data_IF_048604595966
#
_entry.id   IF_048604595966
#
_cell.length_a   1.000
_cell.length_b   1.000
_cell.length_c   1.000
_cell.angle_alpha   90.00
_cell.angle_beta   90.00
_cell.angle_gamma   90.00
#
_symmetry.space_group_name_H-M   'P 1'
#
loop_
_entity.id
_entity.type
_entity.pdbx_description
1 polymer ?
#
# COMPACT_ATOMS: atom_id res chain seq x y z
N UNK A 1 -7.72 18.36 4.46
CA UNK A 1 -6.84 19.13 4.04
C UNK A 1 -7.49 18.59 2.37
N UNK A 2 -7.12 19.77 1.58
CA UNK A 2 -6.90 19.35 -0.02
C UNK A 2 -5.96 19.04 -0.35
N UNK A 3 -6.82 17.59 -1.41
CA UNK A 3 -5.62 16.63 -2.01
C UNK A 3 -4.77 17.26 -2.93
N UNK A 4 -4.11 18.07 -2.30
CA UNK A 4 -2.76 18.61 -3.26
C UNK A 4 -1.78 17.46 -3.38
N UNK A 5 -1.75 17.28 -5.03
CA UNK A 5 -0.63 16.57 -5.78
C UNK A 5 0.49 17.02 -5.49
N UNK A 6 1.06 16.12 -5.93
CA UNK A 6 2.81 16.58 -6.30
C UNK A 6 3.35 15.68 -7.58
N UNK A 7 4.05 16.24 -8.30
CA UNK A 7 4.41 15.34 -9.76
C UNK A 7 5.90 15.70 -9.55
N UNK A 8 6.20 13.78 -9.50
CA UNK A 8 7.53 13.17 -9.31
C UNK A 8 8.02 13.31 -10.80
N UNK A 9 9.28 13.82 -10.82
CA UNK A 9 9.52 13.65 -12.26
C UNK A 9 11.01 12.95 -12.51
N UNK A 10 11.39 12.21 -13.01
CA UNK A 10 12.60 11.02 -13.21
C UNK A 10 12.28 10.38 -14.55
N UNK A 11 13.86 9.79 -14.99
CA UNK A 11 14.00 9.24 -15.71
C UNK A 11 14.09 7.50 -15.66
N UNK A 12 14.18 6.94 -16.30
CA UNK A 12 14.50 5.12 -16.29
C UNK A 12 13.26 4.83 -15.24
N UNK A 13 13.56 3.59 -14.60
CA UNK A 13 12.23 2.77 -13.98
C UNK A 13 12.47 3.24 -12.43
N UNK A 14 12.64 4.26 -12.18
CA UNK A 14 12.08 4.73 -10.60
C UNK A 14 12.53 3.76 -9.46
N UNK A 15 13.83 3.00 -9.28
CA UNK A 15 13.98 1.90 -8.69
C UNK A 15 14.84 2.75 -7.03
N UNK A 16 15.54 3.80 -7.52
CA UNK A 16 16.71 4.71 -6.18
C UNK A 16 15.89 5.81 -6.69
N UNK A 17 15.79 6.55 -5.15
CA UNK A 17 15.28 8.05 -4.75
C UNK A 17 16.17 8.97 -5.41
N UNK A 18 17.51 8.33 -5.82
CA UNK A 18 18.12 9.22 -6.72
C UNK A 18 17.85 9.32 -8.29
N UNK A 19 16.96 8.72 -8.55
CA UNK A 19 16.45 8.52 -10.04
C UNK A 19 15.17 10.10 -9.85
N UNK A 20 15.27 10.52 -8.98
CA UNK A 20 14.31 11.54 -8.83
C UNK A 20 14.90 12.85 -9.38
N UNK A 21 14.62 13.32 -10.54
CA UNK A 21 15.08 14.65 -11.42
C UNK A 21 14.79 15.76 -10.62
N UNK A 22 12.93 15.79 -9.99
CA UNK A 22 12.48 17.15 -9.42
C UNK A 22 11.07 16.52 -9.08
N UNK A 23 10.55 17.35 -7.93
CA UNK A 23 9.44 17.36 -7.73
C UNK A 23 8.63 18.69 -7.72
N UNK A 24 7.22 18.68 -8.06
CA UNK A 24 6.76 20.01 -8.67
C UNK A 24 5.70 19.91 -7.70
N UNK A 25 4.81 21.03 -7.63
CA UNK A 25 3.31 21.58 -6.63
C UNK A 25 2.52 21.81 -8.27
N UNK A 26 2.93 21.60 -9.92
CA UNK A 26 1.79 22.35 -10.81
C UNK A 26 2.10 21.47 -11.52
N UNK A 27 1.40 21.16 -12.85
CA UNK A 27 2.03 20.42 -14.60
C UNK A 27 2.41 21.80 -14.83
N UNK A 28 2.12 22.98 -14.29
CA UNK A 28 3.15 24.26 -15.44
C UNK A 28 4.22 23.97 -15.17
N UNK A 29 4.28 23.71 -14.15
CA UNK A 29 6.08 23.47 -13.64
C UNK A 29 6.27 22.46 -14.63
N UNK A 30 5.82 21.42 -14.47
CA UNK A 30 6.39 20.33 -15.15
C UNK A 30 6.72 20.10 -16.31
N UNK A 31 5.64 20.94 -17.36
CA UNK A 31 5.85 21.43 -18.56
C UNK A 31 6.93 22.00 -18.89
N UNK A 32 6.65 23.58 -18.36
CA UNK A 32 8.23 24.54 -18.32
C UNK A 32 9.52 23.06 -18.03
N UNK A 33 9.39 22.52 -17.16
CA UNK A 33 10.29 21.86 -17.01
C UNK A 33 10.67 20.88 -18.01
N UNK A 34 10.36 20.17 -18.93
CA UNK A 34 9.72 19.76 -19.96
C UNK A 34 10.29 19.91 -20.94
N UNK A 35 9.65 21.38 -21.37
CA UNK A 35 10.45 22.28 -22.38
C UNK A 35 11.94 22.44 -22.42
N UNK A 36 12.80 22.88 -21.36
CA UNK A 36 13.88 23.28 -20.83
C UNK A 36 15.05 21.93 -20.74
N UNK A 37 14.82 20.91 -20.53
CA UNK A 37 15.26 20.07 -19.79
C UNK A 37 15.23 18.53 -20.70
N UNK A 38 14.24 18.44 -21.73
CA UNK A 38 13.98 17.40 -22.55
C UNK A 38 15.19 16.51 -23.26
N UNK A 39 15.81 15.59 -22.42
CA UNK A 39 17.02 15.00 -22.81
C UNK A 39 16.43 13.81 -24.13
N UNK A 40 17.48 13.17 -25.02
CA UNK A 40 17.14 11.73 -25.48
C UNK A 40 16.30 10.75 -25.02
N UNK A 41 16.26 10.63 -23.20
CA UNK A 41 15.21 9.56 -22.80
C UNK A 41 14.30 10.34 -22.60
N UNK A 42 13.47 9.22 -22.68
CA UNK A 42 11.93 9.90 -22.07
C UNK A 42 11.66 9.86 -20.77
N UNK A 43 11.53 11.24 -20.51
CA UNK A 43 10.77 11.82 -18.82
C UNK A 43 9.65 11.49 -18.70
N UNK A 44 9.58 10.56 -17.60
CA UNK A 44 8.39 10.15 -16.99
C UNK A 44 7.92 11.07 -15.54
N UNK A 45 6.84 10.85 -15.33
CA UNK A 45 5.88 12.20 -14.51
C UNK A 45 5.00 10.97 -13.80
N UNK A 46 5.12 11.25 -12.53
CA UNK A 46 4.49 10.30 -11.51
C UNK A 46 3.05 11.64 -10.82
N UNK A 47 2.16 11.19 -10.62
CA UNK A 47 1.71 11.64 -9.69
C UNK A 47 1.26 11.48 -8.36
N UNK A 48 1.33 12.06 -6.92
CA UNK A 48 1.12 11.18 -5.75
C UNK A 48 0.89 12.78 -5.19
N UNK A 49 -0.11 12.30 -4.27
CA UNK A 49 -0.69 13.10 -2.67
C UNK A 49 0.27 13.21 -2.32
N UNK A 50 -0.09 14.57 -1.64
CA UNK A 50 1.30 15.82 -1.03
C UNK A 50 0.69 15.79 0.36
N UNK A 51 1.38 14.88 1.55
CA UNK A 51 0.87 14.59 2.74
C UNK A 51 -0.42 13.71 2.68
N UNK A 52 -0.11 12.59 2.31
CA UNK A 52 -1.52 11.81 2.28
C UNK A 52 -1.87 11.28 3.67
N UNK A 53 -3.54 11.46 3.99
CA UNK A 53 -3.28 11.08 5.01
C UNK A 53 -3.14 9.46 5.19
N UNK A 54 -2.79 9.08 6.50
CA UNK A 54 -2.31 7.33 6.56
C UNK A 54 -2.94 7.09 7.70
N UNK A 55 -3.47 5.65 7.87
CA UNK A 55 -3.68 5.36 9.07
C UNK A 55 -2.31 4.84 10.24
N UNK A 56 -2.19 5.48 11.02
CA UNK A 56 -0.66 4.85 12.45
C UNK A 56 -1.98 4.11 13.71
N UNK A 57 -1.37 2.95 14.30
CA UNK A 57 -1.63 2.81 15.00
C UNK A 57 -0.42 2.95 15.99
N UNK A 58 0.01 3.23 17.40
CA UNK A 58 1.19 3.13 17.99
C UNK A 58 1.52 1.86 18.39
N UNK A 59 0.49 0.63 19.09
CA UNK A 59 0.61 -0.20 19.77
C UNK A 59 0.23 -1.46 18.87
N UNK A 60 -0.21 -1.31 17.57
CA UNK A 60 -0.78 -2.31 16.36
C UNK A 60 -0.19 -2.13 14.98
N UNK A 61 0.05 -3.63 14.33
CA UNK A 61 1.04 -3.41 13.27
C UNK A 61 -0.42 -4.14 12.46
N UNK A 62 -0.26 -3.88 11.19
CA UNK A 62 -1.20 -4.08 10.37
C UNK A 62 -0.51 -5.77 9.55
N UNK A 63 -1.34 -6.64 9.16
CA UNK A 63 -1.36 -7.88 8.71
C UNK A 63 -2.04 -8.24 8.34
N UNK A 64 -1.79 -9.26 6.90
CA UNK A 64 -2.38 -10.27 6.01
C UNK A 64 -2.03 -11.30 6.39
N UNK A 65 -2.65 -11.83 6.83
CA UNK A 65 -3.34 -13.47 7.28
C UNK A 65 -4.19 -14.55 6.12
N UNK A 66 -3.09 -15.60 5.69
CA UNK A 66 -3.79 -15.97 4.82
C UNK A 66 -4.45 -17.51 4.90
N UNK A 67 -5.52 -18.57 4.74
CA UNK A 67 -6.04 -19.42 4.93
C UNK A 67 -6.59 -20.19 3.84
N UNK A 68 -6.36 -21.61 3.70
CA UNK A 68 -6.69 -22.50 2.57
C UNK A 68 -8.38 -22.92 3.84
N UNK A 69 -9.76 -22.82 2.76
CA UNK A 69 -11.06 -22.79 3.03
C UNK A 69 -10.83 -23.89 3.97
N UNK A 70 -10.37 -25.20 3.90
CA UNK A 70 -10.31 -26.44 4.71
C UNK A 70 -9.73 -26.39 5.82
N UNK A 71 -8.03 -25.58 6.08
CA UNK A 71 -7.46 -25.66 7.21
C UNK A 71 -7.90 -24.41 8.22
N UNK A 72 -6.82 -24.54 9.27
CA UNK A 72 -7.51 -23.55 10.35
C UNK A 72 -5.63 -23.57 10.44
N UNK A 73 -4.73 -23.80 9.92
CA UNK A 73 -3.20 -23.27 9.95
C UNK A 73 -2.89 -22.34 9.06
N UNK A 74 -2.61 -21.30 9.24
CA UNK A 74 -2.35 -20.01 7.93
C UNK A 74 -1.15 -20.53 7.00
N UNK A 75 -1.99 -20.48 5.99
CA UNK A 75 -0.48 -20.55 4.76
C UNK A 75 0.32 -19.37 5.21
N UNK A 76 0.19 -18.20 5.39
CA UNK A 76 1.27 -17.12 5.35
C UNK A 76 0.69 -16.25 6.46
N UNK A 77 1.42 -15.29 6.64
CA UNK A 77 0.98 -14.39 7.68
C UNK A 77 2.08 -12.85 7.59
N UNK A 78 2.01 -12.35 6.75
CA UNK A 78 2.69 -11.04 5.83
C UNK A 78 2.41 -9.71 6.90
N UNK A 79 3.38 -9.46 6.98
CA UNK A 79 3.03 -7.91 7.68
C UNK A 79 2.92 -6.60 6.18
N UNK A 80 2.13 -5.58 6.45
CA UNK A 80 1.93 -5.02 5.22
C UNK A 80 2.55 -3.73 5.92
N UNK A 81 3.19 -2.61 4.37
CA UNK A 81 3.79 -1.73 4.99
C UNK A 81 3.27 -0.48 4.15
N UNK A 82 2.72 -0.77 2.83
CA UNK A 82 1.84 0.29 1.96
C UNK A 82 0.53 1.15 2.66
N UNK A 83 0.44 2.59 2.74
CA UNK A 83 -1.09 2.89 2.76
C UNK A 83 -1.67 2.25 2.72
N UNK A 84 -2.01 1.85 1.18
CA UNK A 84 -3.32 1.05 0.65
C UNK A 84 -3.42 -0.28 1.40
N UNK A 85 -2.86 -1.40 1.53
CA UNK A 85 -3.20 -2.29 2.48
C UNK A 85 -3.11 -2.35 3.71
N UNK A 86 -2.43 -0.67 4.46
CA UNK A 86 -2.92 -0.79 5.55
C UNK A 86 -4.39 -0.40 5.69
N UNK A 87 -5.13 0.38 4.77
CA UNK A 87 -6.33 0.87 4.63
C UNK A 87 -7.13 -0.27 5.00
N UNK A 88 -6.96 -1.47 4.38
CA UNK A 88 -7.74 -2.62 4.47
C UNK A 88 -7.23 -3.35 5.16
N UNK A 89 -6.67 -3.24 6.19
CA UNK A 89 -6.49 -3.56 7.35
C UNK A 89 -7.10 -3.21 8.35
N UNK A 90 -7.40 -1.85 8.46
CA UNK A 90 -8.54 -0.93 9.18
C UNK A 90 -9.40 -1.33 9.02
N UNK A 91 -10.18 -1.22 7.74
CA UNK A 91 -11.13 -1.53 7.75
C UNK A 91 -11.54 -3.42 7.67
N UNK A 92 -10.87 -3.88 8.44
CA UNK A 92 -10.90 -5.45 8.71
C UNK A 92 -11.20 -6.03 7.49
N UNK A 93 -10.77 -6.00 6.27
CA UNK A 93 -11.14 -6.45 5.15
C UNK A 93 -10.94 -8.40 5.21
N UNK A 94 -11.98 -8.72 4.46
CA UNK A 94 -11.72 -10.28 4.28
C UNK A 94 -12.41 -10.77 3.28
N UNK A 95 -10.96 -11.44 1.99
CA UNK A 95 -11.18 -11.36 0.51
C UNK A 95 -11.13 -13.07 0.68
N UNK A 96 -12.29 -13.80 -0.23
CA UNK A 96 -12.13 -15.14 -0.76
C UNK A 96 -12.01 -15.48 -2.36
N UNK A 97 -10.87 -15.52 -2.53
CA UNK A 97 -10.36 -16.19 -3.90
C UNK A 97 -9.67 -17.42 -3.87
N UNK A 98 -10.36 -17.88 -4.87
CA UNK A 98 -9.84 -19.72 -5.42
C UNK A 98 -9.53 -20.48 -4.38
N UNK A 99 -10.17 -20.11 -2.76
CA UNK A 99 -9.88 -21.53 -2.04
C UNK A 99 -9.35 -21.00 -1.09
N UNK A 100 -8.65 -19.25 -0.66
CA UNK A 100 -7.85 -19.18 -0.02
C UNK A 100 -8.86 -18.08 0.67
N UNK A 101 -8.73 -17.75 1.86
CA UNK A 101 -9.40 -16.70 2.57
C UNK A 101 -7.91 -15.82 3.39
N UNK A 102 -8.22 -14.51 2.43
CA UNK A 102 -7.16 -13.30 3.30
C UNK A 102 -8.14 -12.33 4.05
N UNK A 103 -7.45 -12.86 5.44
CA UNK A 103 -7.59 -11.35 6.07
C UNK A 103 -6.58 -10.68 6.38
N UNK A 104 -7.09 -8.80 6.20
CA UNK A 104 -6.10 -7.95 6.56
C UNK A 104 -6.86 -7.32 7.72
N UNK A 105 -6.04 -7.23 8.67
CA UNK A 105 -6.02 -6.79 10.20
C UNK A 105 -4.89 -5.63 10.63
N UNK A 106 -5.04 -5.24 12.05
CA UNK A 106 -4.24 -5.24 12.61
C UNK A 106 -4.23 -5.48 14.04
N UNK A 107 -2.99 -6.07 14.36
CA UNK A 107 -2.59 -6.84 15.69
C UNK A 107 -1.21 -5.95 16.66
N UNK A 108 -1.21 -6.18 17.80
CA UNK A 108 0.20 -6.09 18.49
C UNK A 108 1.63 -7.33 17.90
N UNK A 109 0.76 -7.82 17.44
CA UNK A 109 1.53 -9.34 16.79
C UNK A 109 1.61 -10.30 16.06
N UNK A 110 2.21 -10.70 15.46
CA UNK A 110 2.03 -12.21 14.40
C UNK A 110 0.70 -13.48 15.40
N UNK A 111 1.14 -13.08 16.37
CA UNK A 111 0.42 -14.75 16.82
C UNK A 111 -1.25 -14.02 17.43
N UNK A 112 -0.86 -13.02 18.05
CA UNK A 112 -2.68 -11.91 18.05
C UNK A 112 -3.01 -11.59 16.20
N UNK A 113 -2.38 -11.55 15.37
CA UNK A 113 -3.24 -11.39 14.47
C UNK A 113 -3.77 -12.88 13.71
N UNK A 114 -2.94 -13.66 13.85
CA UNK A 114 -3.14 -15.48 13.57
C UNK A 114 -4.85 -16.19 14.18
N UNK A 115 -4.53 -15.22 15.22
CA UNK A 115 -6.07 -15.73 16.35
C UNK A 115 -7.36 -14.69 15.70
N UNK A 116 -7.14 -13.28 15.89
CA UNK A 116 -8.19 -12.57 15.49
C UNK A 116 -8.43 -12.89 13.67
N UNK A 117 -7.75 -13.41 12.64
CA UNK A 117 -8.14 -13.96 11.63
C UNK A 117 -8.87 -15.00 11.48
N UNK A 118 -8.51 -16.13 12.36
CA UNK A 118 -8.98 -17.23 12.54
C UNK A 118 -10.38 -16.82 13.15
N UNK A 119 -10.74 -16.32 13.74
CA UNK A 119 -11.96 -15.89 14.25
C UNK A 119 -12.87 -15.41 12.69
N UNK A 120 -12.64 -14.46 12.63
CA UNK A 120 -13.24 -13.78 11.20
C UNK A 120 -13.69 -15.15 10.14
N UNK A 121 -12.15 -15.54 9.97
CA UNK A 121 -12.15 -16.68 8.80
C UNK A 121 -13.90 -17.94 8.82
N UNK A 122 -13.71 -18.14 10.63
CA UNK A 122 -14.59 -19.40 10.99
C UNK A 122 -15.68 -18.64 11.03
N UNK A 123 -16.15 -17.09 11.18
CA UNK A 123 -17.16 -16.52 10.91
C UNK A 123 -18.05 -16.26 9.47
N UNK A 124 -16.94 -16.75 8.51
CA UNK A 124 -17.38 -16.73 7.25
C UNK A 124 -17.80 -17.90 6.69
N UNK A 125 -17.24 -19.36 7.03
CA UNK A 125 -17.48 -20.78 6.49
C UNK A 125 -18.79 -21.26 7.11
N UNK A 126 -18.81 -20.70 8.42
CA UNK A 126 -20.31 -20.89 8.83
C UNK A 126 -21.68 -19.87 8.54
#
# INVERSE_FOLDING_TARGET
MRDHKVYIVFYGDYEHVHDIEAVFDSKEKVEAFRKRFSRNEKLKVMEVAFNPDFICDKDRNPYLVNFNEQSREPLEVINLFSIEDTELAFEEVVKREEGTISVYLFASNKKAAINAALMKRDALIH
#
